data_IF_570612055875
#
_entry.id   IF_570612055875
#
_cell.length_a   1.000
_cell.length_b   1.000
_cell.length_c   1.000
_cell.angle_alpha   90.00
_cell.angle_beta   90.00
_cell.angle_gamma   90.00
#
_symmetry.space_group_name_H-M   'P 1'
#
loop_
_entity.id
_entity.type
_entity.pdbx_description
1 polymer ?
#
# COMPACT_ATOMS: atom_id res chain seq x y z
N UNK A 1 5.84 16.54 23.27
CA UNK A 1 6.10 14.92 23.59
C UNK A 1 4.64 13.66 24.06
N UNK A 2 3.19 14.39 24.07
CA UNK A 2 1.95 14.00 23.70
C UNK A 2 1.66 12.99 22.71
N UNK A 3 1.88 13.73 21.92
CA UNK A 3 1.90 13.27 20.28
C UNK A 3 2.49 11.76 19.99
N UNK A 4 4.08 11.97 20.14
CA UNK A 4 4.86 10.81 19.89
C UNK A 4 4.71 9.89 20.68
N UNK A 5 3.96 10.07 22.03
CA UNK A 5 3.20 8.90 22.89
C UNK A 5 2.06 8.59 22.29
N UNK A 6 1.29 9.06 21.65
CA UNK A 6 0.11 8.70 20.79
C UNK A 6 0.33 7.44 19.86
N UNK A 7 1.08 8.11 19.05
CA UNK A 7 1.90 6.86 17.49
C UNK A 7 1.91 5.80 18.28
N UNK A 8 3.26 6.16 19.13
CA UNK A 8 3.83 5.09 19.90
C UNK A 8 2.66 3.74 20.96
N UNK A 9 1.46 4.05 21.49
CA UNK A 9 0.66 3.43 22.32
C UNK A 9 -0.42 2.89 20.65
N UNK A 10 -0.96 3.48 19.42
CA UNK A 10 -1.62 2.99 18.52
C UNK A 10 -0.76 2.14 17.78
N UNK A 11 0.53 2.50 17.68
CA UNK A 11 1.27 1.21 17.05
C UNK A 11 1.22 0.17 18.03
N UNK A 12 1.47 0.45 19.26
CA UNK A 12 1.35 -0.79 19.97
C UNK A 12 0.39 -1.72 20.32
N UNK A 13 -0.44 -1.13 20.05
CA UNK A 13 -1.62 -1.70 20.04
C UNK A 13 -2.46 -2.04 18.44
N UNK A 14 -2.42 -1.65 17.46
CA UNK A 14 -2.14 -2.20 16.34
C UNK A 14 -1.25 -3.56 16.11
N UNK A 15 -0.18 -3.89 17.05
CA UNK A 15 0.71 -4.74 16.76
C UNK A 15 -0.04 -6.33 16.93
N UNK A 16 -0.75 -6.58 17.68
CA UNK A 16 -1.14 -7.58 18.44
C UNK A 16 -2.74 -7.66 17.48
N UNK A 17 -3.53 -6.61 16.93
CA UNK A 17 -4.36 -7.01 16.33
C UNK A 17 -3.87 -7.62 14.81
N UNK A 18 -3.08 -6.91 14.10
CA UNK A 18 -2.55 -7.82 12.81
C UNK A 18 -2.09 -9.42 13.38
N UNK A 19 -1.64 -9.24 14.27
CA UNK A 19 -0.81 -11.00 14.66
C UNK A 19 -2.31 -11.66 14.65
N UNK A 20 -3.42 -11.16 15.40
CA UNK A 20 -4.81 -12.06 15.55
C UNK A 20 -5.15 -11.97 14.44
N UNK A 21 -5.08 -11.35 13.49
CA UNK A 21 -5.88 -11.14 11.88
C UNK A 21 -5.60 -12.08 11.40
N UNK A 22 -4.01 -12.17 11.16
CA UNK A 22 -3.40 -13.64 10.60
C UNK A 22 -3.09 -14.91 10.94
N UNK A 23 -3.65 -15.01 12.26
CA UNK A 23 -3.34 -16.33 12.82
C UNK A 23 -4.91 -16.46 12.53
N UNK A 24 -6.15 -15.73 12.20
CA UNK A 24 -7.60 -16.06 12.09
C UNK A 24 -7.64 -16.63 10.54
N UNK A 25 -6.89 -15.38 9.68
CA UNK A 25 -6.24 -16.38 8.28
C UNK A 25 -6.37 -17.63 8.34
N UNK A 26 -5.35 -18.05 8.97
CA UNK A 26 -4.92 -19.34 9.00
C UNK A 26 -5.89 -20.35 8.77
N UNK A 27 -6.65 -20.56 9.79
CA UNK A 27 -7.48 -21.11 10.36
C UNK A 27 -9.23 -21.37 9.63
N UNK A 28 -8.92 -20.34 7.93
CA UNK A 28 -9.70 -20.33 6.96
C UNK A 28 -9.54 -21.65 6.14
N UNK A 29 -10.13 -22.74 5.69
CA UNK A 29 -10.49 -23.62 4.55
C UNK A 29 -10.63 -23.03 3.40
N UNK A 30 -11.43 -22.10 2.91
CA UNK A 30 -11.96 -22.05 1.69
C UNK A 30 -11.20 -20.84 0.71
N UNK A 31 -11.18 -21.45 0.21
CA UNK A 31 -9.87 -20.66 -1.05
C UNK A 31 -10.15 -19.76 -2.17
N UNK A 32 -11.45 -18.93 -2.45
CA UNK A 32 -12.21 -18.36 -2.79
C UNK A 32 -11.88 -16.85 -2.14
N UNK A 33 -12.32 -17.14 -0.42
CA UNK A 33 -11.85 -15.79 0.33
C UNK A 33 -10.51 -15.72 0.89
N UNK A 34 -9.65 -16.83 0.56
CA UNK A 34 -8.56 -16.79 1.25
C UNK A 34 -7.66 -15.61 0.82
N UNK A 35 -7.71 -15.59 -0.64
CA UNK A 35 -6.79 -14.36 -1.64
C UNK A 35 -7.14 -13.19 -0.62
N UNK A 36 -8.33 -12.61 -0.88
CA UNK A 36 -8.52 -11.72 -0.25
C UNK A 36 -7.96 -10.83 1.49
N UNK A 37 -8.28 -12.22 1.79
CA UNK A 37 -8.03 -12.08 3.14
C UNK A 37 -6.38 -12.02 3.43
N UNK A 38 -6.00 -12.30 2.65
CA UNK A 38 -4.73 -12.06 2.36
C UNK A 38 -3.96 -11.22 1.85
N UNK A 39 -4.58 -10.85 0.84
CA UNK A 39 -4.14 -9.89 0.11
C UNK A 39 -4.07 -8.49 1.70
N UNK A 40 -5.73 -8.81 2.10
CA UNK A 40 -5.96 -7.08 3.04
C UNK A 40 -4.95 -7.48 4.52
N UNK A 41 -4.38 -8.70 4.91
CA UNK A 41 -3.58 -8.54 5.49
C UNK A 41 -1.85 -8.23 5.31
N UNK A 42 -1.71 -8.46 4.19
CA UNK A 42 -0.16 -8.11 3.89
C UNK A 42 0.02 -6.73 3.65
N UNK A 43 -1.35 -6.14 2.68
CA UNK A 43 -1.23 -4.32 3.05
C UNK A 43 -1.57 -3.91 4.45
N UNK A 44 -2.10 -4.49 5.24
CA UNK A 44 -2.20 -3.80 6.24
C UNK A 44 -0.90 -4.03 7.37
N UNK A 45 -0.07 -5.28 7.30
CA UNK A 45 1.53 -4.76 7.40
C UNK A 45 1.98 -3.87 7.03
N UNK A 46 1.70 -3.62 5.79
CA UNK A 46 2.68 -2.64 4.92
C UNK A 46 2.27 -1.46 5.77
N UNK A 47 1.19 -0.81 5.66
CA UNK A 47 0.62 0.23 6.77
C UNK A 47 1.10 0.46 8.17
N UNK A 48 1.49 -0.20 8.58
CA UNK A 48 2.20 -0.69 9.97
C UNK A 48 3.55 -0.20 9.89
N UNK A 49 4.20 -1.36 8.63
CA UNK A 49 5.56 -1.23 8.67
C UNK A 49 6.37 0.38 8.22
N UNK A 50 5.32 1.01 7.35
CA UNK A 50 5.55 2.21 6.40
C UNK A 50 5.13 3.13 8.25
N UNK A 51 4.17 3.23 8.68
CA UNK A 51 4.43 4.27 9.77
C UNK A 51 4.98 4.06 11.08
N UNK A 52 5.97 2.70 10.93
CA UNK A 52 6.62 2.42 12.47
C UNK A 52 7.92 3.14 12.24
N UNK A 53 8.14 2.94 10.76
CA UNK A 53 9.52 3.42 10.34
C UNK A 53 9.30 4.96 10.12
N UNK A 54 8.46 5.74 9.85
CA UNK A 54 8.26 6.89 9.86
C UNK A 54 7.12 6.99 10.63
N UNK A 55 7.23 7.86 11.63
CA UNK A 55 6.01 7.68 12.77
C UNK A 55 5.69 9.11 12.22
N UNK A 56 6.08 10.15 11.47
CA UNK A 56 5.00 11.26 10.99
C UNK A 56 4.11 10.87 9.91
N UNK A 57 4.03 9.89 9.57
CA UNK A 57 3.33 8.62 8.39
C UNK A 57 1.80 8.80 9.09
N UNK A 58 1.67 8.87 10.40
CA UNK A 58 0.94 8.24 11.23
C UNK A 58 -0.49 9.03 11.02
N UNK A 59 -0.46 10.27 11.17
CA UNK A 59 -1.54 11.27 10.76
C UNK A 59 -2.38 10.89 9.25
N UNK A 60 -1.67 10.43 8.16
CA UNK A 60 -2.03 10.15 6.71
C UNK A 60 -2.75 9.23 7.21
N UNK A 61 -2.29 7.76 8.36
CA UNK A 61 -2.98 6.74 8.77
C UNK A 61 -4.31 6.82 10.17
N UNK A 62 -4.88 8.06 10.09
CA UNK A 62 -5.32 8.17 11.16
C UNK A 62 -7.02 6.57 11.07
N UNK A 63 -7.80 7.60 9.47
CA UNK A 63 -8.80 6.43 9.73
C UNK A 63 -8.21 4.43 9.96
N UNK A 64 -7.32 4.21 9.16
CA UNK A 64 -7.00 3.22 9.13
C UNK A 64 -6.26 2.55 10.92
N UNK A 65 -5.77 3.56 11.63
CA UNK A 65 -5.52 3.03 13.13
C UNK A 65 -6.74 2.94 14.09
N UNK A 66 -7.75 4.33 13.67
CA UNK A 66 -8.99 4.40 14.91
C UNK A 66 -10.20 3.63 14.18
N UNK A 67 -10.38 3.13 12.91
CA UNK A 67 -11.49 2.08 12.38
C UNK A 67 -11.19 1.16 11.48
N UNK A 68 -10.18 1.65 10.42
CA UNK A 68 -10.89 0.61 9.44
C UNK A 68 -9.64 -1.08 9.96
N UNK A 69 -8.67 -1.07 10.95
CA UNK A 69 -7.64 -2.19 11.33
C UNK A 69 -8.52 -2.91 12.04
N UNK A 70 -9.72 -2.18 13.05
CA UNK A 70 -10.38 -2.95 14.03
C UNK A 70 -11.29 -3.92 13.15
N UNK A 71 -12.13 -2.97 12.11
CA UNK A 71 -13.22 -3.80 11.45
C UNK A 71 -12.55 -4.90 10.39
N UNK A 72 -11.09 -5.12 10.18
CA UNK A 72 -10.85 -6.19 8.98
C UNK A 72 -10.51 -7.00 10.67
N UNK A 73 -10.00 -6.68 11.71
CA UNK A 73 -9.72 -8.17 12.20
C UNK A 73 -10.84 -8.55 12.73
N UNK A 74 -12.08 -8.00 13.17
CA UNK A 74 -13.57 -8.02 13.69
C UNK A 74 -13.78 -9.16 12.70
N UNK A 75 -14.04 -8.73 11.34
CA UNK A 75 -14.33 -9.55 10.05
C UNK A 75 -13.31 -10.67 9.73
N UNK A 76 -12.38 -10.74 9.59
CA UNK A 76 -11.21 -12.53 9.60
C UNK A 76 -12.00 -13.13 10.70
N UNK A 77 -11.64 -12.50 11.90
CA UNK A 77 -12.09 -13.44 13.21
C UNK A 77 -13.48 -14.20 13.45
N UNK A 78 -14.34 -13.50 13.19
CA UNK A 78 -15.93 -13.84 12.59
C UNK A 78 -16.00 -14.80 12.07
N UNK A 79 -15.35 -14.77 10.66
CA UNK A 79 -15.40 -15.42 9.34
C UNK A 79 -14.38 -16.59 9.66
N UNK A 80 -13.60 -16.70 10.26
CA UNK A 80 -12.63 -17.68 10.61
C UNK A 80 -13.86 -18.65 12.02
N UNK A 81 -14.31 -18.16 12.88
CA UNK A 81 -14.94 -18.79 13.25
C UNK A 81 -16.34 -19.18 13.46
N UNK A 82 -17.09 -18.77 12.11
CA UNK A 82 -18.24 -19.69 11.51
C UNK A 82 -18.41 -20.34 10.26
N UNK A 83 -16.65 -20.07 9.83
CA UNK A 83 -16.40 -20.94 8.41
C UNK A 83 -16.29 -22.36 9.08
N UNK A 84 -15.81 -22.23 10.22
CA UNK A 84 -15.58 -23.03 11.04
C UNK A 84 -16.47 -24.52 11.70
N UNK A 85 -17.60 -23.86 11.57
CA UNK A 85 -18.56 -25.05 11.76
C UNK A 85 -19.03 -26.03 11.45
N UNK A 86 -19.33 -27.62 11.52
CA UNK A 86 -19.52 -28.68 11.15
C UNK A 86 -20.90 -28.73 10.46
N UNK A 87 -21.49 -27.95 11.16
CA UNK A 87 -23.18 -27.65 10.81
C UNK A 87 -23.64 -26.09 10.41
N UNK A 88 -23.48 -25.45 9.35
CA UNK A 88 -23.65 -24.71 8.69
C UNK A 88 -25.34 -24.32 8.28
N UNK A 89 -26.42 -23.22 9.14
CA UNK A 89 -27.82 -23.51 8.88
C UNK A 89 -27.76 -22.34 7.49
N UNK A 90 -28.47 -22.09 6.41
CA UNK A 90 -28.78 -21.41 5.98
C UNK A 90 -28.22 -19.45 6.32
N UNK A 91 -29.19 -19.45 7.14
CA UNK A 91 -28.13 -18.30 7.73
C UNK A 91 -26.84 -17.78 8.32
N UNK A 92 -26.35 -18.82 8.82
CA UNK A 92 -24.83 -18.40 8.89
C UNK A 92 -24.07 -18.87 7.37
N UNK A 93 -24.50 -19.47 6.41
CA UNK A 93 -23.91 -19.72 4.80
C UNK A 93 -24.54 -17.79 4.67
N UNK A 94 -25.29 -17.25 4.60
CA UNK A 94 -25.91 -15.79 4.14
C UNK A 94 -24.94 -14.90 4.93
N UNK A 95 -24.90 -14.85 6.27
CA UNK A 95 -24.01 -14.51 6.95
C UNK A 95 -22.08 -14.16 6.26
N UNK A 96 -21.93 -15.99 6.19
CA UNK A 96 -20.54 -15.80 5.59
C UNK A 96 -20.33 -15.08 4.12
N UNK A 97 -21.66 -15.35 3.49
CA UNK A 97 -21.62 -14.71 1.89
C UNK A 97 -21.33 -13.28 2.01
N UNK A 98 -22.15 -12.21 2.51
CA UNK A 98 -22.28 -11.29 3.17
C UNK A 98 -20.52 -10.61 3.51
N UNK A 99 -20.21 -11.39 4.78
CA UNK A 99 -19.03 -11.29 5.01
C UNK A 99 -17.72 -10.82 3.96
N UNK A 100 -17.75 -11.67 3.11
CA UNK A 100 -16.96 -12.20 2.21
C UNK A 100 -16.83 -10.85 1.33
N UNK A 101 -17.96 -10.24 1.16
CA UNK A 101 -17.96 -9.29 0.37
C UNK A 101 -17.75 -7.83 0.80
N UNK A 102 -18.04 -7.76 2.02
CA UNK A 102 -17.78 -6.58 2.81
C UNK A 102 -15.87 -6.99 2.99
N UNK A 103 -15.36 -7.83 3.15
CA UNK A 103 -13.65 -7.88 3.20
C UNK A 103 -13.38 -7.41 2.02
N UNK A 104 -13.84 -7.72 0.99
CA UNK A 104 -13.26 -6.81 -0.16
C UNK A 104 -13.69 -5.77 -0.40
N UNK A 105 -14.61 -4.58 0.02
CA UNK A 105 -14.63 -3.68 0.31
C UNK A 105 -13.68 -2.89 1.21
N UNK A 106 -13.78 -3.36 2.13
CA UNK A 106 -12.23 -3.76 3.65
C UNK A 106 -11.06 -3.46 2.58
N UNK A 107 -10.85 -4.27 1.87
CA UNK A 107 -9.50 -4.49 1.02
C UNK A 107 -9.13 -3.23 0.77
N UNK A 108 -10.11 -2.90 -0.62
CA UNK A 108 -10.03 -1.60 -1.28
C UNK A 108 -9.64 -0.08 -0.31
N UNK A 109 -10.81 -0.22 0.83
CA UNK A 109 -10.35 0.95 1.59
C UNK A 109 -9.23 1.09 2.63
N UNK A 110 -8.78 -0.48 2.68
CA UNK A 110 -7.39 -0.24 3.54
C UNK A 110 -6.05 0.08 2.45
N UNK A 111 -6.42 -0.49 1.38
CA UNK A 111 -5.44 -0.03 0.15
C UNK A 111 -5.06 1.46 -0.02
N UNK A 112 -6.41 1.96 -0.18
CA UNK A 112 -6.65 3.51 -0.52
C UNK A 112 -5.82 4.46 0.91
N UNK A 113 -6.14 3.88 2.00
CA UNK A 113 -5.43 4.38 2.98
C UNK A 113 -3.61 4.05 2.82
N UNK A 114 -3.21 3.06 2.46
CA UNK A 114 -1.61 2.96 2.20
C UNK A 114 -1.34 3.67 0.50
N UNK A 115 -2.17 3.98 0.01
CA UNK A 115 -2.12 5.39 -1.29
C UNK A 115 -2.02 6.42 -0.69
N UNK A 116 -3.05 6.95 -0.03
CA UNK A 116 -2.86 8.01 0.84
C UNK A 116 -1.44 8.79 1.84
N UNK A 117 -0.75 6.92 2.63
CA UNK A 117 0.26 7.43 3.28
C UNK A 117 1.58 7.74 2.17
N UNK A 118 1.33 7.05 0.88
CA UNK A 118 2.55 7.04 0.34
C UNK A 118 2.34 8.27 -0.80
N UNK A 119 1.25 8.61 -0.82
CA UNK A 119 0.96 10.18 -1.79
C UNK A 119 2.01 10.72 -2.16
N UNK A 120 2.22 11.08 -1.22
CA UNK A 120 3.65 12.16 -1.16
C UNK A 120 5.27 11.74 -1.52
N UNK A 121 5.48 10.47 -1.76
CA UNK A 121 6.19 9.71 -2.26
C UNK A 121 6.54 9.42 -3.93
N UNK A 122 5.24 9.17 -3.87
CA UNK A 122 4.80 9.25 -5.24
C UNK A 122 4.92 10.36 -6.33
N UNK A 123 4.46 11.23 -5.67
CA UNK A 123 3.83 12.96 -6.51
C UNK A 123 5.73 13.57 -6.32
N UNK A 124 6.70 12.88 -5.11
CA UNK A 124 8.14 13.32 -5.35
C UNK A 124 8.62 12.81 -6.63
N UNK A 125 8.24 11.17 -6.52
CA UNK A 125 9.31 10.50 -7.10
C UNK A 125 8.68 11.06 -8.81
N UNK A 126 7.47 10.87 -9.29
CA UNK A 126 6.90 11.67 -10.53
C UNK A 126 7.84 12.92 -10.85
N UNK A 127 8.10 13.73 -9.94
CA UNK A 127 8.77 15.16 -10.01
C UNK A 127 9.94 14.81 -10.54
N UNK A 128 10.73 13.77 -9.86
CA UNK A 128 11.67 13.59 -10.03
C UNK A 128 12.33 12.86 -11.76
N UNK A 129 11.24 11.70 -11.47
CA UNK A 129 11.37 10.82 -13.10
C UNK A 129 11.12 12.09 -14.27
N UNK A 130 10.47 13.11 -14.49
CA UNK A 130 10.56 14.20 -15.19
C UNK A 130 11.43 15.43 -15.78
N UNK A 131 12.47 15.68 -14.35
CA UNK A 131 13.42 16.20 -14.34
C UNK A 131 14.28 15.47 -14.95
N UNK A 132 14.60 14.15 -14.89
CA UNK A 132 15.26 13.00 -15.16
C UNK A 132 15.43 13.54 -16.54
N UNK A 133 14.34 12.50 -17.11
CA UNK A 133 14.12 12.51 -18.55
C UNK A 133 14.12 13.90 -19.23
N UNK A 134 14.09 15.39 -19.02
CA UNK A 134 14.50 16.66 -19.31
C UNK A 134 15.63 16.81 -19.40
N UNK A 135 16.51 16.31 -18.42
CA UNK A 135 18.35 15.68 -18.23
C UNK A 135 18.46 15.48 -19.71
N UNK A 136 18.57 14.05 -19.65
CA UNK A 136 18.83 13.04 -20.46
C UNK A 136 18.27 13.66 -21.96
N UNK A 137 17.26 13.99 -22.15
CA UNK A 137 16.89 15.16 -23.35
C UNK A 137 17.94 15.89 -23.71
N UNK A 138 17.89 16.75 -22.97
CA UNK A 138 18.78 18.04 -23.14
C UNK A 138 20.35 17.62 -23.29
N UNK A 139 20.88 16.60 -22.58
CA UNK A 139 22.11 15.95 -22.84
C UNK A 139 22.30 15.28 -24.65
N UNK A 140 21.40 14.80 -25.11
CA UNK A 140 21.15 14.26 -25.88
C UNK A 140 20.93 15.20 -27.27
N UNK A 141 20.52 15.99 -26.93
CA UNK A 141 20.36 17.13 -28.11
C UNK A 141 21.50 17.73 -28.20
N UNK A 142 21.92 18.53 -26.74
CA UNK A 142 23.53 18.91 -26.92
C UNK A 142 24.59 18.27 -27.31
N UNK A 143 24.64 16.84 -27.60
CA UNK A 143 25.63 15.78 -28.19
C UNK A 143 25.49 16.20 -29.55
N UNK A 144 23.99 15.98 -29.90
CA UNK A 144 23.65 15.47 -31.67
C UNK A 144 24.37 16.80 -32.05
N UNK A 145 23.78 18.30 -31.50
CA UNK A 145 24.38 19.86 -31.73
C UNK A 145 25.83 19.63 -31.86
N UNK A 146 26.94 18.93 -30.64
CA UNK A 146 28.13 18.95 -30.92
C UNK A 146 28.65 18.53 -32.49
N UNK A 147 27.95 17.49 -32.57
CA UNK A 147 28.38 16.04 -33.78
C UNK A 147 28.23 16.73 -35.26
N UNK A 148 26.72 17.65 -35.15
CA UNK A 148 26.28 18.66 -36.64
C UNK A 148 27.44 19.49 -36.66
N UNK A 149 28.22 20.16 -35.43
CA UNK A 149 28.89 21.32 -36.00
C UNK A 149 30.32 20.57 -36.13
N UNK A 150 30.70 19.44 -35.69
CA UNK A 150 32.07 19.22 -36.11
C UNK A 150 32.43 18.24 -37.77
N UNK A 151 30.80 18.01 -37.86
CA UNK A 151 30.75 17.30 -39.49
C UNK A 151 30.77 18.83 -40.04
N UNK A 152 29.90 19.92 -40.24
CA UNK A 152 29.98 21.50 -40.83
C UNK A 152 31.45 21.69 -40.25
N UNK A 153 32.36 21.54 -39.74
CA UNK A 153 33.76 21.82 -39.61
C UNK A 153 34.40 21.23 -40.83
N UNK A 154 34.25 19.71 -40.53
CA UNK A 154 35.51 18.83 -41.57
C UNK A 154 34.91 19.19 -43.15
N UNK A 155 33.90 19.69 -43.39
CA UNK A 155 33.43 19.97 -44.82
C UNK A 155 33.56 21.30 -45.75
N UNK A 156 33.87 22.10 -44.66
CA UNK A 156 34.70 23.42 -44.84
C UNK A 156 35.77 23.66 -43.84
N UNK A 157 37.04 23.30 -43.96
CA UNK A 157 38.34 23.81 -43.12
C UNK A 157 38.46 25.78 -43.34
N UNK A 158 39.27 25.88 -42.74
CA UNK A 158 39.17 27.17 -43.12
C UNK A 158 40.68 27.39 -44.04
N UNK A 159 39.86 28.25 -45.27
CA UNK A 159 41.20 29.02 -46.22
C UNK A 159 42.51 29.17 -45.66
N UNK A 160 43.51 28.56 -45.76
CA UNK A 160 44.66 29.31 -45.59
C UNK A 160 45.28 30.59 -46.10
#
# INVERSE_FOLDING_TARGET
MKEYRYIRKSLAEAKPKIKRMQKALLSVRRMLILKDMFELVKITRRIYSVTKSEPKRFYQANQFYFSHLDSAVHMIEKYALLSSQLKKNVEVEQVLKKTSRTIKELKILIDNDLHHILSNDIEQLDYELDVAKFSIKMNNESLKKGRINDERKQQNPPRK
#
